data_IF_357051168245
#
_entry.id   IF_357051168245
#
_cell.length_a   1.000
_cell.length_b   1.000
_cell.length_c   1.000
_cell.angle_alpha   90.00
_cell.angle_beta   90.00
_cell.angle_gamma   90.00
#
_symmetry.space_group_name_H-M   'P 1'
#
loop_
_entity.id
_entity.type
_entity.pdbx_description
1 polymer ?
#
# COMPACT_ATOMS: atom_id res chain seq x y z
N UNK A 1 -2.79 3.21 10.35
CA UNK A 1 -2.41 3.19 8.61
C UNK A 1 -1.95 4.52 7.94
N UNK A 2 -0.96 5.35 7.29
CA UNK A 2 -1.41 6.69 7.18
C UNK A 2 -2.64 6.27 5.90
N UNK A 3 -3.44 8.05 6.35
CA UNK A 3 -4.51 8.16 5.21
C UNK A 3 -4.38 8.84 3.97
N UNK A 4 -2.91 9.01 4.18
CA UNK A 4 -2.72 9.68 2.65
C UNK A 4 -1.12 8.61 2.09
N UNK A 5 -1.26 8.71 0.79
CA UNK A 5 -0.07 8.07 0.39
C UNK A 5 0.58 9.21 -1.02
N UNK A 6 1.42 9.11 -1.67
CA UNK A 6 1.90 10.42 -2.40
C UNK A 6 1.96 9.24 -3.66
N UNK A 7 1.16 9.73 -4.98
CA UNK A 7 1.39 8.78 -6.00
C UNK A 7 2.62 8.91 -6.69
N UNK A 8 3.43 9.77 -6.29
CA UNK A 8 5.41 9.97 -6.96
C UNK A 8 6.06 8.94 -5.63
N UNK A 9 6.15 7.49 -6.79
CA UNK A 9 7.28 6.84 -5.61
C UNK A 9 8.76 6.89 -6.41
N UNK A 10 9.03 8.20 -7.50
CA UNK A 10 10.31 8.40 -7.67
C UNK A 10 10.33 7.92 -9.02
N UNK A 11 10.64 7.08 -9.67
CA UNK A 11 10.98 7.09 -10.95
C UNK A 11 9.53 6.53 -11.72
N UNK A 12 8.77 6.04 -10.99
CA UNK A 12 7.40 5.59 -11.41
C UNK A 12 6.50 6.12 -10.29
N UNK A 13 5.17 6.38 -10.82
CA UNK A 13 3.39 6.30 -10.12
C UNK A 13 3.02 4.89 -9.36
N UNK A 14 2.45 5.01 -8.57
CA UNK A 14 1.30 4.04 -7.89
C UNK A 14 0.08 4.08 -9.14
N UNK A 15 0.29 5.05 -9.92
CA UNK A 15 -0.89 4.38 -11.01
C UNK A 15 -0.40 4.16 -12.20
N UNK A 16 0.87 4.03 -12.59
CA UNK A 16 1.76 3.04 -13.44
C UNK A 16 2.02 1.94 -13.08
N UNK A 17 2.27 1.46 -11.83
CA UNK A 17 2.29 0.82 -11.35
C UNK A 17 1.20 -0.30 -11.77
N UNK A 18 0.43 0.38 -10.77
CA UNK A 18 -1.50 -0.29 -10.97
C UNK A 18 -2.16 -0.50 -12.32
N UNK A 19 -1.48 0.18 -13.60
CA UNK A 19 -1.96 0.11 -14.91
C UNK A 19 -0.61 -1.17 -15.73
N UNK A 20 0.24 -1.10 -14.79
CA UNK A 20 1.24 -2.37 -15.93
C UNK A 20 1.00 -3.50 -15.10
N UNK A 21 0.38 -3.62 -13.60
CA UNK A 21 -0.21 -4.77 -12.99
C UNK A 21 -1.58 -5.58 -13.51
N UNK A 22 -2.38 -4.33 -14.14
CA UNK A 22 -3.48 -4.32 -14.66
C UNK A 22 -3.11 -5.10 -15.90
N UNK A 23 -2.57 -5.24 -16.71
CA UNK A 23 -2.19 -4.81 -18.30
C UNK A 23 -1.42 -6.38 -18.31
N UNK A 24 -0.97 -6.88 -17.22
CA UNK A 24 0.04 -8.34 -16.88
C UNK A 24 1.57 -7.86 -17.17
N UNK A 25 1.94 -6.79 -17.85
CA UNK A 25 3.13 -5.78 -17.82
C UNK A 25 4.39 -6.15 -16.89
N UNK A 26 3.53 -6.31 -15.33
CA UNK A 26 4.32 -6.34 -14.36
C UNK A 26 3.85 -7.11 -13.58
N UNK A 27 4.67 -8.10 -12.85
CA UNK A 27 3.82 -9.26 -12.25
C UNK A 27 4.37 -9.01 -10.38
N UNK A 28 3.17 -8.87 -9.64
CA UNK A 28 3.35 -9.07 -8.42
C UNK A 28 4.53 -9.73 -7.74
N UNK A 29 5.06 -10.75 -8.44
CA UNK A 29 6.65 -11.50 -7.68
C UNK A 29 7.68 -10.72 -8.62
N UNK A 30 7.38 -9.45 -9.50
CA UNK A 30 8.55 -8.54 -10.32
C UNK A 30 8.69 -7.29 -9.23
N UNK A 31 7.77 -7.19 -7.86
CA UNK A 31 7.51 -6.06 -6.99
C UNK A 31 8.27 -6.74 -5.80
N UNK A 32 9.12 -5.63 -5.11
CA UNK A 32 9.19 -6.21 -4.01
C UNK A 32 8.38 -6.77 -2.70
N UNK A 33 8.38 -7.99 -2.30
CA UNK A 33 7.04 -7.89 -1.05
C UNK A 33 6.93 -7.21 -0.18
N UNK A 34 5.60 -7.21 -0.20
CA UNK A 34 4.62 -6.29 0.70
C UNK A 34 4.75 -7.11 1.77
N UNK A 35 5.07 -6.17 3.32
CA UNK A 35 5.38 -6.23 4.48
C UNK A 35 3.98 -6.18 4.86
N UNK A 36 3.61 -7.12 6.00
CA UNK A 36 2.67 -7.24 6.99
C UNK A 36 2.53 -7.37 8.34
N UNK A 37 2.01 -7.16 8.85
CA UNK A 37 2.32 -7.63 10.21
C UNK A 37 0.79 -7.73 10.91
N UNK A 38 0.49 -8.08 12.36
CA UNK A 38 -0.75 -8.74 12.88
C UNK A 38 -1.21 -7.59 14.19
N UNK A 39 -1.87 -6.60 14.52
CA UNK A 39 -1.82 -5.95 15.85
C UNK A 39 -2.61 -7.30 17.04
N UNK A 40 -2.61 -6.65 17.63
CA UNK A 40 -2.92 -7.25 19.08
C UNK A 40 -4.60 -7.20 18.66
N UNK A 41 -5.09 -6.96 18.29
CA UNK A 41 -6.71 -7.34 18.17
C UNK A 41 -6.83 -7.97 16.92
N UNK A 42 -5.48 -8.40 16.06
CA UNK A 42 -6.02 -9.70 15.00
C UNK A 42 -5.79 -9.27 14.05
N UNK A 43 -5.89 -7.72 13.41
CA UNK A 43 -6.04 -7.24 12.55
C UNK A 43 -4.66 -7.51 11.36
N UNK A 44 -4.56 -7.67 9.90
CA UNK A 44 -3.64 -7.15 9.77
C UNK A 44 -3.47 -6.43 9.17
N UNK A 45 -2.19 -5.87 9.11
CA UNK A 45 -1.96 -4.47 8.39
C UNK A 45 -0.75 -4.23 7.50
N UNK A 46 -0.79 -3.68 6.58
CA UNK A 46 0.23 -3.30 5.72
C UNK A 46 1.42 -2.19 6.20
N UNK A 47 2.98 -2.61 6.27
CA UNK A 47 3.71 -1.42 6.17
C UNK A 47 3.61 -0.47 4.82
N UNK A 48 3.87 -1.31 3.22
CA UNK A 48 4.11 -0.69 2.39
C UNK A 48 2.43 -0.23 1.47
N UNK A 49 1.99 0.89 2.19
CA UNK A 49 0.83 1.45 1.74
C UNK A 49 0.72 1.51 0.19
N UNK A 50 1.65 2.37 -0.54
CA UNK A 50 2.04 2.35 -2.11
C UNK A 50 1.62 1.52 -2.56
N UNK A 51 2.38 0.03 -2.10
CA UNK A 51 2.21 -0.73 -3.12
C UNK A 51 0.64 -1.49 -2.97
N UNK A 52 0.02 -1.59 -1.63
CA UNK A 52 -1.18 -2.04 -1.49
C UNK A 52 -2.36 -1.04 -2.25
N UNK A 53 -2.35 0.09 -2.45
CA UNK A 53 -2.90 1.04 -3.13
C UNK A 53 -2.51 0.75 -4.78
N UNK A 54 -1.58 0.32 -5.08
CA UNK A 54 -1.16 0.24 -6.52
C UNK A 54 -2.46 -1.26 -6.70
N UNK A 55 -1.91 -2.64 -6.26
CA UNK A 55 -2.60 -3.76 -5.99
C UNK A 55 -4.30 -3.67 -6.04
N UNK A 56 -4.84 -3.11 -5.82
CA UNK A 56 -6.22 -2.51 -5.14
C UNK A 56 -6.60 -2.29 -6.65
N UNK A 57 -5.61 -1.25 -7.00
CA UNK A 57 -6.11 -0.27 -8.12
C UNK A 57 -6.08 -1.30 -9.39
N UNK A 58 -5.46 -2.47 -9.20
CA UNK A 58 -5.00 -3.40 -10.36
C UNK A 58 -6.19 -4.59 -10.20
N UNK A 59 -7.29 -4.62 -9.51
CA UNK A 59 -7.86 -5.62 -8.97
C UNK A 59 -7.35 -7.24 -8.67
N UNK A 60 -5.71 -7.15 -8.32
CA UNK A 60 -5.15 -8.35 -8.21
C UNK A 60 -5.37 -8.99 -6.49
N UNK A 61 -6.06 -10.02 -6.53
CA UNK A 61 -7.26 -10.70 -5.41
C UNK A 61 -5.43 -11.24 -4.53
N UNK A 62 -4.35 -12.03 -5.02
CA UNK A 62 -3.08 -12.32 -4.74
C UNK A 62 -2.33 -11.65 -5.02
N UNK A 63 -1.70 -11.21 -3.67
CA UNK A 63 -0.71 -11.02 -3.75
C UNK A 63 0.72 -11.60 -3.18
N UNK A 64 1.94 -11.79 -2.58
CA UNK A 64 3.00 -11.90 -2.24
C UNK A 64 3.16 -11.12 -1.29
N UNK A 65 2.97 -11.67 0.30
CA UNK A 65 3.78 -10.78 1.34
C UNK A 65 4.30 -11.74 2.54
N UNK A 66 4.92 -10.81 2.92
CA UNK A 66 6.06 -11.62 3.84
C UNK A 66 5.96 -10.36 5.47
N UNK A 67 5.47 -11.26 6.10
CA UNK A 67 5.17 -11.02 7.92
C UNK A 67 6.68 -10.33 8.46
N UNK A 68 6.19 -8.82 8.79
CA UNK A 68 7.26 -8.37 9.20
C UNK A 68 7.34 -8.50 11.11
N UNK A 69 8.92 -8.59 11.22
CA UNK A 69 9.36 -8.28 12.39
C UNK A 69 8.96 -7.06 13.43
N UNK A 70 8.71 -7.44 14.53
CA UNK A 70 7.82 -6.57 15.68
C UNK A 70 8.53 -5.33 15.61
N UNK A 71 10.58 -5.66 15.89
CA UNK A 71 11.24 -4.21 15.90
C UNK A 71 10.76 -3.29 14.86
N UNK A 72 10.35 -3.69 13.28
CA UNK A 72 10.65 -2.68 12.25
C UNK A 72 8.95 -2.30 12.48
N UNK A 73 8.07 -3.16 12.84
CA UNK A 73 6.78 -2.35 13.16
C UNK A 73 7.11 -1.46 14.09
N UNK A 74 6.96 -1.38 15.22
CA UNK A 74 7.32 -0.61 16.38
C UNK A 74 8.03 0.58 15.72
N UNK A 75 9.03 0.53 15.17
CA UNK A 75 10.05 1.68 14.27
C UNK A 75 9.06 2.18 13.02
N UNK A 76 7.82 1.69 12.86
CA UNK A 76 7.35 2.26 11.75
C UNK A 76 5.36 2.48 12.27
N UNK A 77 5.25 2.35 14.08
CA UNK A 77 3.88 2.31 13.86
C UNK A 77 3.35 3.54 14.31
N UNK A 78 4.17 4.68 14.08
CA UNK A 78 3.44 6.39 13.86
C UNK A 78 2.78 6.74 12.49
N UNK A 79 3.54 5.37 11.70
CA UNK A 79 2.68 5.19 10.07
C UNK A 79 1.18 5.01 10.53
N UNK A 80 0.84 4.51 11.61
CA UNK A 80 -0.46 3.82 12.10
C UNK A 80 -1.41 4.64 12.33
N UNK A 81 -1.43 5.89 12.93
CA UNK A 81 -2.12 6.64 13.31
C UNK A 81 -3.49 7.25 12.96
N UNK A 82 -3.83 6.12 11.62
CA UNK A 82 -5.26 7.11 11.52
C UNK A 82 -6.31 6.53 12.57
N UNK A 83 -7.38 7.46 12.30
CA UNK A 83 -8.67 6.75 12.59
C UNK A 83 -9.68 6.38 11.67
N UNK A 84 -8.93 6.17 10.44
CA UNK A 84 -10.28 5.45 9.58
C UNK A 84 -10.19 4.24 9.68
N UNK A 85 -8.88 3.78 10.60
CA UNK A 85 -8.42 1.66 10.85
C UNK A 85 -7.82 1.16 9.40
N UNK A 86 -7.48 2.11 8.11
CA UNK A 86 -6.89 1.43 7.11
C UNK A 86 -8.10 0.89 6.01
N UNK A 87 -9.15 1.18 6.55
CA UNK A 87 -10.01 1.12 5.20
C UNK A 87 -10.23 2.24 4.02
N UNK A 88 -9.52 2.81 3.68
CA UNK A 88 -8.79 3.73 2.36
C UNK A 88 -7.62 4.20 2.84
N UNK A 89 -7.53 4.64 1.15
CA UNK A 89 -5.82 5.10 1.47
C UNK A 89 -6.09 6.48 0.09
N UNK A 90 -6.51 7.59 0.84
CA UNK A 90 -6.30 8.94 0.17
C UNK A 90 -4.55 9.19 -0.76
N UNK A 91 -4.66 8.83 -2.37
CA UNK A 91 -3.39 8.57 -2.85
C UNK A 91 -3.53 10.44 -3.55
N UNK A 92 -2.68 11.28 -3.43
CA UNK A 92 -2.31 12.10 -4.02
C UNK A 92 -1.80 12.12 -5.24
N UNK A 93 -2.39 12.72 -6.47
CA UNK A 93 -1.68 12.29 -7.71
C UNK A 93 -1.02 14.05 -8.24
N UNK A 94 -0.95 15.19 -7.55
CA UNK A 94 -0.23 16.32 -7.33
C UNK A 94 -1.66 17.31 -7.81
N UNK A 95 -1.31 18.70 -7.77
CA UNK A 95 -2.22 19.27 -8.72
C UNK A 95 -3.66 19.44 -7.90
N UNK A 96 -3.41 19.55 -6.27
CA UNK A 96 -4.90 19.53 -5.76
C UNK A 96 -5.36 17.93 -5.83
N UNK A 97 -5.33 17.35 -6.69
CA UNK A 97 -6.25 15.86 -6.70
C UNK A 97 -5.58 14.54 -6.60
N UNK A 98 -6.73 14.01 -5.94
CA UNK A 98 -6.51 12.64 -5.22
C UNK A 98 -7.40 12.02 -5.75
N UNK A 99 -7.09 10.59 -5.43
CA UNK A 99 -8.32 9.10 -5.79
C UNK A 99 -8.50 8.72 -4.20
N UNK A 100 -9.47 8.18 -3.87
CA UNK A 100 -9.43 7.26 -2.99
C UNK A 100 -9.40 5.25 -3.11
N UNK A 101 -8.49 5.30 -2.67
CA UNK A 101 -8.59 3.63 -2.73
C UNK A 101 -9.13 3.08 -1.37
N UNK A 102 -10.38 2.35 -1.76
CA UNK A 102 -10.70 1.64 -1.32
C UNK A 102 -10.62 0.20 -0.78
#
# INVERSE_FOLDING_TARGET
>A
MQSTAKNNTGKYTVLENASALKSGELKPSDLPTMRVWKDETGKTWTLDHRRLAAYRLADLKGVPVEWASKELVEDQIWKMSTKNGGKSIKLKLGNGKFIIVK
#
